data_IF_137343306828
#
_entry.id   IF_137343306828
#
_cell.length_a   1.000
_cell.length_b   1.000
_cell.length_c   1.000
_cell.angle_alpha   90.00
_cell.angle_beta   90.00
_cell.angle_gamma   90.00
#
_symmetry.space_group_name_H-M   'P 1'
#
loop_
_entity.id
_entity.type
_entity.pdbx_description
1 polymer ?
#
# COMPACT_ATOMS: atom_id res chain seq x y z
N UNK A 1 -25.23 -26.50 32.73
CA UNK A 1 -25.13 -25.06 32.61
C UNK A 1 -24.24 -24.80 31.59
N UNK A 2 -24.01 -24.98 29.94
CA UNK A 2 -22.85 -24.75 29.55
C UNK A 2 -22.41 -23.48 29.15
N UNK A 3 -21.62 -23.12 29.62
CA UNK A 3 -20.96 -21.32 29.07
C UNK A 3 -20.55 -21.29 28.14
N UNK A 4 -21.56 -21.07 27.20
CA UNK A 4 -20.53 -20.81 25.51
C UNK A 4 -18.99 -19.91 25.76
N UNK A 5 -18.19 -20.73 25.47
CA UNK A 5 -16.95 -20.39 24.92
C UNK A 5 -16.78 -19.77 23.91
N UNK A 6 -16.63 -18.68 23.42
CA UNK A 6 -16.77 -17.86 21.75
C UNK A 6 -15.35 -18.22 21.93
N UNK A 7 -14.16 -19.10 21.78
CA UNK A 7 -12.99 -18.65 21.10
C UNK A 7 -13.11 -18.58 19.36
N UNK A 8 -13.41 -17.06 19.23
CA UNK A 8 -12.96 -16.33 17.81
C UNK A 8 -13.18 -15.20 18.31
N UNK A 9 -11.83 -14.55 18.22
CA UNK A 9 -11.61 -13.36 17.96
C UNK A 9 -12.80 -12.32 18.61
N UNK A 10 -12.77 -12.05 19.81
CA UNK A 10 -13.81 -11.26 20.12
C UNK A 10 -14.52 -10.54 18.90
N UNK A 11 -16.11 -10.47 18.45
CA UNK A 11 -15.89 -9.47 16.91
C UNK A 11 -15.27 -8.34 17.10
N UNK A 12 -15.01 -7.12 18.38
CA UNK A 12 -14.58 -6.43 18.19
C UNK A 12 -13.02 -5.92 18.10
N UNK A 13 -12.66 -7.11 18.34
CA UNK A 13 -11.03 -6.68 17.97
C UNK A 13 -10.71 -6.80 16.35
N UNK A 14 -11.23 -8.08 16.03
CA UNK A 14 -11.08 -7.99 14.55
C UNK A 14 -11.68 -6.88 13.82
N UNK A 15 -12.42 -6.24 14.55
CA UNK A 15 -13.37 -4.46 13.60
C UNK A 15 -12.42 -3.36 14.31
N UNK A 16 -11.36 -3.51 15.00
CA UNK A 16 -10.29 -2.66 15.85
C UNK A 16 -9.49 -2.99 14.84
N UNK A 17 -8.45 -4.28 14.48
CA UNK A 17 -7.92 -4.54 13.42
C UNK A 17 -7.37 -4.16 11.77
N UNK A 18 -8.82 -4.35 11.70
CA UNK A 18 -9.31 -3.62 10.13
C UNK A 18 -9.38 -2.54 9.78
N UNK A 19 -10.06 -1.67 11.42
CA UNK A 19 -9.79 -0.36 11.31
C UNK A 19 -8.79 0.51 11.26
N UNK A 20 -8.03 -0.07 11.92
CA UNK A 20 -6.15 0.32 11.83
C UNK A 20 -5.91 0.40 10.80
N UNK A 21 -6.00 -0.75 10.05
CA UNK A 21 -5.27 -1.21 8.39
C UNK A 21 -5.64 -0.03 7.77
N UNK A 22 -7.07 0.15 7.83
CA UNK A 22 -8.09 1.60 6.90
C UNK A 22 -7.26 2.35 7.25
N UNK A 23 -6.83 2.74 8.38
CA UNK A 23 -6.54 4.75 8.68
C UNK A 23 -4.82 4.47 8.38
N UNK A 24 -4.14 3.31 8.48
CA UNK A 24 -2.83 3.31 8.15
C UNK A 24 -2.76 3.18 6.41
N UNK A 25 -3.56 2.53 5.97
CA UNK A 25 -3.74 2.69 4.37
C UNK A 25 -4.18 4.23 4.36
N UNK A 26 -5.12 4.80 4.54
CA UNK A 26 -5.44 6.43 4.69
C UNK A 26 -4.21 7.11 4.73
N UNK A 27 -3.75 6.53 5.97
CA UNK A 27 -2.54 7.48 6.16
C UNK A 27 -0.78 7.39 4.83
N UNK A 28 -0.58 6.49 4.92
CA UNK A 28 -0.07 5.73 3.65
C UNK A 28 0.05 6.67 2.23
N UNK A 29 -1.31 6.29 1.57
CA UNK A 29 -1.98 7.13 0.27
C UNK A 29 -1.79 9.05 0.62
N UNK A 30 -2.41 9.06 1.75
CA UNK A 30 -2.59 10.77 1.70
C UNK A 30 -0.85 11.46 2.13
N UNK A 31 0.41 10.68 2.33
CA UNK A 31 1.53 10.95 2.51
C UNK A 31 2.11 10.54 1.10
N UNK A 32 1.87 9.14 0.33
CA UNK A 32 2.39 9.34 -0.87
C UNK A 32 1.79 10.33 -2.16
N UNK A 33 0.30 10.64 -1.73
CA UNK A 33 -0.23 12.01 -2.78
C UNK A 33 0.82 12.80 -2.51
N UNK A 34 0.78 13.49 -1.20
CA UNK A 34 1.10 14.60 -0.94
C UNK A 34 2.84 14.73 -1.52
N UNK A 35 3.53 13.69 -1.00
CA UNK A 35 4.85 13.57 -1.30
C UNK A 35 5.09 13.40 -2.81
N UNK A 36 4.02 13.12 -3.93
CA UNK A 36 4.29 13.26 -5.28
C UNK A 36 3.85 14.68 -5.88
N UNK A 37 2.89 15.11 -4.96
CA UNK A 37 2.46 16.58 -5.47
C UNK A 37 3.16 17.58 -4.94
N UNK A 38 4.39 17.94 -4.28
CA UNK A 38 5.31 18.46 -3.72
C UNK A 38 6.68 17.90 -4.96
N UNK A 39 6.94 16.67 -4.89
CA UNK A 39 7.99 16.65 -5.95
C UNK A 39 7.67 16.95 -7.48
N UNK A 40 6.87 16.96 -8.06
CA UNK A 40 5.83 17.20 -9.20
C UNK A 40 5.80 18.76 -9.38
N UNK A 41 5.46 19.64 -8.29
CA UNK A 41 5.12 20.75 -7.86
C UNK A 41 6.89 21.38 -7.93
N UNK A 42 7.95 20.82 -7.53
CA UNK A 42 9.38 21.65 -6.94
C UNK A 42 9.73 21.64 -8.57
N UNK A 43 9.24 20.01 -9.42
CA UNK A 43 10.38 20.21 -10.81
C UNK A 43 9.83 20.82 -11.74
N UNK A 44 8.64 21.49 -12.12
CA UNK A 44 7.21 22.17 -12.73
C UNK A 44 7.98 23.77 -11.95
N UNK A 45 8.16 23.73 -11.33
CA UNK A 45 8.65 25.23 -10.75
C UNK A 45 10.25 25.78 -11.10
N UNK A 46 10.87 24.22 -10.94
CA UNK A 46 12.43 24.99 -11.21
C UNK A 46 12.13 24.56 -13.25
N UNK A 47 11.59 24.13 -13.23
CA UNK A 47 11.82 24.18 -15.07
C UNK A 47 11.56 25.37 -15.59
N UNK A 48 10.06 25.76 -14.74
CA UNK A 48 9.67 27.10 -15.05
C UNK A 48 10.62 28.25 -14.73
N UNK A 49 11.20 28.16 -13.78
CA UNK A 49 12.82 29.45 -12.89
C UNK A 49 13.72 29.65 -14.63
N UNK A 50 13.93 28.39 -14.83
CA UNK A 50 15.20 27.84 -15.48
C UNK A 50 14.70 28.79 -16.36
N UNK A 51 13.77 28.15 -17.88
CA UNK A 51 13.44 28.88 -19.16
C UNK A 51 13.45 30.45 -18.68
N UNK A 52 12.90 30.63 -17.49
CA UNK A 52 13.08 32.33 -17.40
C UNK A 52 14.03 33.44 -17.35
N UNK A 53 15.09 32.55 -16.78
CA UNK A 53 16.72 33.25 -16.24
C UNK A 53 17.47 32.87 -17.87
N UNK A 54 17.18 31.42 -18.16
CA UNK A 54 18.67 30.92 -18.92
C UNK A 54 17.89 30.94 -20.52
N UNK A 55 16.56 31.07 -20.76
CA UNK A 55 15.78 30.94 -22.12
C UNK A 55 15.80 29.56 -22.26
N UNK A 56 16.86 28.38 -21.96
CA UNK A 56 16.31 26.66 -21.73
C UNK A 56 14.82 26.00 -21.56
N UNK A 57 14.75 25.54 -22.48
CA UNK A 57 13.57 24.74 -21.74
C UNK A 57 14.10 23.33 -21.02
N UNK A 58 14.39 23.22 -20.02
CA UNK A 58 14.51 22.03 -19.39
C UNK A 58 13.44 20.95 -19.23
N UNK A 59 13.71 20.15 -19.72
CA UNK A 59 12.48 18.25 -19.54
C UNK A 59 12.39 18.16 -18.25
N UNK A 60 11.14 17.60 -17.77
CA UNK A 60 10.88 17.46 -16.52
C UNK A 60 11.16 16.31 -16.46
N UNK A 61 11.75 15.48 -15.10
CA UNK A 61 12.17 14.27 -14.69
C UNK A 61 11.25 13.26 -15.42
N UNK A 62 11.25 12.07 -16.10
CA UNK A 62 10.62 10.80 -16.34
C UNK A 62 9.74 10.47 -14.74
N UNK A 63 8.72 9.98 -15.08
CA UNK A 63 7.65 9.86 -14.00
C UNK A 63 8.06 8.71 -13.02
N UNK A 64 8.93 7.87 -13.68
CA UNK A 64 10.01 6.84 -13.18
C UNK A 64 10.31 7.10 -12.07
N UNK A 65 11.24 8.54 -12.40
CA UNK A 65 12.22 9.10 -11.20
C UNK A 65 11.30 9.80 -10.09
N UNK A 66 10.05 10.29 -10.48
CA UNK A 66 9.13 10.70 -9.17
C UNK A 66 8.63 9.66 -8.58
N UNK A 67 8.31 8.52 -9.12
CA UNK A 67 7.84 7.12 -8.39
C UNK A 67 8.66 7.08 -7.58
N UNK A 68 9.99 6.59 -7.92
CA UNK A 68 10.70 5.89 -7.13
C UNK A 68 11.01 6.44 -5.55
N UNK A 69 10.80 7.43 -5.15
CA UNK A 69 10.81 8.56 -4.62
C UNK A 69 9.42 8.09 -3.57
N UNK A 70 8.07 7.60 -3.76
CA UNK A 70 7.37 7.07 -3.30
C UNK A 70 7.28 6.19 -2.82
N UNK A 71 7.82 4.44 -3.92
CA UNK A 71 7.84 3.41 -3.73
C UNK A 71 8.45 2.97 -2.73
N UNK A 72 8.84 3.40 -1.32
CA UNK A 72 8.85 2.83 -0.11
C UNK A 72 7.50 2.90 0.94
N UNK A 73 6.58 3.23 -0.13
CA UNK A 73 5.05 2.33 0.84
C UNK A 73 4.43 1.66 0.87
N UNK A 74 5.05 1.05 -0.53
CA UNK A 74 5.06 -0.61 -0.78
C UNK A 74 5.49 -1.44 0.55
N UNK A 75 6.52 -1.79 0.42
CA UNK A 75 7.30 -2.75 1.12
C UNK A 75 6.52 -2.45 2.76
N UNK A 76 6.96 -1.03 3.15
CA UNK A 76 6.29 -0.65 4.47
C UNK A 76 4.69 -1.37 4.37
N UNK A 77 4.10 -1.55 3.49
CA UNK A 77 2.44 -2.45 3.74
C UNK A 77 3.10 -3.61 3.64
N UNK A 78 3.80 -4.05 2.92
CA UNK A 78 3.65 -5.45 2.90
C UNK A 78 4.48 -6.48 4.14
N UNK A 79 5.23 -5.22 5.09
CA UNK A 79 6.05 -5.60 6.75
C UNK A 79 4.64 -5.92 7.37
N UNK A 80 3.76 -5.00 7.39
CA UNK A 80 2.40 -4.63 8.14
C UNK A 80 1.57 -5.95 7.96
N UNK A 81 1.30 -6.44 6.87
CA UNK A 81 0.47 -7.34 6.72
C UNK A 81 1.09 -9.09 7.00
N UNK A 82 2.64 -9.01 7.01
CA UNK A 82 2.92 -10.10 7.42
C UNK A 82 3.09 -10.05 8.93
N UNK A 83 3.25 -9.01 9.72
CA UNK A 83 3.23 -8.52 10.99
C UNK A 83 1.97 -9.19 11.46
N UNK A 84 0.63 -8.70 10.72
CA UNK A 84 -0.86 -9.48 11.09
C UNK A 84 -1.06 -10.64 11.01
N UNK A 85 -0.25 -11.35 9.98
CA UNK A 85 0.14 -12.78 9.85
C UNK A 85 -0.25 -13.26 10.94
N UNK A 86 1.58 -12.96 11.05
CA UNK A 86 1.78 -13.69 12.36
C UNK A 86 1.54 -13.19 13.91
N UNK A 87 0.79 -12.10 14.16
CA UNK A 87 -0.33 -11.67 15.10
C UNK A 87 -1.52 -13.26 15.08
N UNK A 88 -2.10 -12.59 13.85
CA UNK A 88 -3.60 -14.17 13.86
C UNK A 88 -2.90 -15.66 14.33
N UNK A 89 -1.50 -15.91 13.68
CA UNK A 89 -1.49 -17.02 14.09
C UNK A 89 -0.67 -17.32 15.74
N UNK A 90 -0.06 -15.78 16.19
CA UNK A 90 0.25 -16.25 17.63
C UNK A 90 -1.16 -16.10 18.58
N UNK A 91 -1.95 -15.66 18.21
CA UNK A 91 -3.40 -15.50 19.10
C UNK A 91 -4.00 -16.74 19.00
N UNK A 92 -3.45 -17.44 17.61
CA UNK A 92 -4.38 -18.64 17.61
C UNK A 92 -3.57 -19.98 18.27
N UNK A 93 -2.10 -19.81 18.66
CA UNK A 93 -1.30 -20.91 19.52
C UNK A 93 -1.90 -20.49 20.59
N UNK A 94 -1.88 -19.31 21.32
CA UNK A 94 -1.90 -18.80 22.70
C UNK A 94 -3.16 -18.86 23.56
N UNK A 95 -4.46 -18.37 22.25
CA UNK A 95 -5.70 -18.47 22.73
C UNK A 95 -6.40 -19.95 22.55
N UNK A 96 -5.91 -20.73 21.31
CA UNK A 96 -6.50 -21.79 21.23
C UNK A 96 -5.75 -23.29 21.78
N UNK A 97 -5.04 -23.19 22.79
CA UNK A 97 -4.73 -24.26 23.80
C UNK A 97 -5.68 -25.11 24.21
N UNK A 98 -7.21 -25.24 23.50
CA UNK A 98 -7.80 -26.33 23.23
C UNK A 98 -7.51 -27.10 22.09
N UNK A 99 -6.53 -27.76 22.18
CA UNK A 99 -5.83 -29.15 21.93
C UNK A 99 -7.22 -29.80 20.86
N UNK A 100 -8.43 -29.59 22.06
CA UNK A 100 -9.61 -30.16 21.43
C UNK A 100 -10.41 -29.88 20.14
N UNK A 101 -10.36 -28.30 19.80
CA UNK A 101 -10.60 -27.63 18.99
C UNK A 101 -10.28 -27.75 17.12
N UNK A 102 -8.81 -28.30 17.40
CA UNK A 102 -8.35 -28.72 16.07
C UNK A 102 -8.80 -30.22 15.84
N UNK A 103 -8.83 -30.60 16.63
CA UNK A 103 -9.22 -32.14 16.77
C UNK A 103 -10.69 -32.58 16.02
N UNK A 104 -11.61 -31.58 16.70
CA UNK A 104 -12.78 -31.56 15.64
C UNK A 104 -13.15 -30.90 14.08
N UNK A 105 -12.31 -30.42 13.76
CA UNK A 105 -11.98 -29.70 12.56
C UNK A 105 -11.10 -30.53 11.78
N UNK A 106 -11.32 -32.07 11.12
CA UNK A 106 -10.75 -33.12 10.56
C UNK A 106 -10.15 -32.46 9.46
N UNK A 107 -9.58 -31.77 9.40
CA UNK A 107 -8.29 -30.81 7.80
C UNK A 107 -7.62 -29.90 8.73
N UNK A 108 -6.20 -30.34 8.24
CA UNK A 108 -5.40 -29.12 8.78
C UNK A 108 -5.32 -28.21 8.26
N UNK A 109 -5.62 -27.84 7.23
CA UNK A 109 -5.58 -26.57 6.01
C UNK A 109 -6.74 -25.39 7.04
N UNK A 110 -7.53 -25.95 7.58
CA UNK A 110 -8.21 -24.70 7.88
C UNK A 110 -7.81 -23.65 8.57
N UNK A 111 -6.93 -24.08 9.63
CA UNK A 111 -6.98 -23.27 10.42
C UNK A 111 -5.65 -22.09 9.30
N UNK A 112 -4.88 -22.07 8.72
CA UNK A 112 -4.17 -21.36 7.30
C UNK A 112 -5.44 -20.53 6.68
N UNK A 113 -6.21 -21.21 5.96
CA UNK A 113 -7.22 -20.08 5.68
C UNK A 113 -7.78 -19.22 6.47
N UNK A 114 -8.14 -19.19 7.76
CA UNK A 114 -8.58 -18.48 8.67
C UNK A 114 -7.72 -17.71 9.05
N UNK A 115 -6.28 -17.93 9.51
CA UNK A 115 -5.54 -16.91 9.49
C UNK A 115 -5.51 -15.82 8.23
N UNK A 116 -5.13 -16.25 6.55
CA UNK A 116 -4.91 -15.73 5.78
C UNK A 116 -5.75 -14.83 5.10
N UNK A 117 -7.15 -15.12 5.74
CA UNK A 117 -8.33 -15.02 4.32
C UNK A 117 -8.88 -13.54 5.10
N UNK A 118 -8.51 -13.09 6.14
CA UNK A 118 -8.51 -11.58 6.85
C UNK A 118 -7.09 -11.00 5.82
N UNK A 119 -5.86 -10.82 6.25
CA UNK A 119 -5.04 -10.59 5.71
C UNK A 119 -4.99 -10.68 4.33
N UNK A 120 -5.24 -11.76 3.25
CA UNK A 120 -5.16 -11.69 2.00
C UNK A 120 -6.16 -10.85 1.55
N UNK A 121 -7.61 -11.11 1.70
CA UNK A 121 -8.22 -9.85 1.21
C UNK A 121 -7.92 -8.09 1.47
N UNK A 122 -7.42 -8.05 2.60
CA UNK A 122 -6.82 -6.68 2.99
C UNK A 122 -5.53 -6.29 1.58
N UNK A 123 -4.66 -7.39 1.39
CA UNK A 123 -3.66 -7.23 0.52
C UNK A 123 -4.35 -6.83 -0.85
N UNK A 124 -5.44 -7.79 -1.10
CA UNK A 124 -5.96 -7.55 -2.08
C UNK A 124 -6.36 -6.51 -2.52
N UNK A 125 -6.87 -5.79 -1.86
CA UNK A 125 -8.05 -4.18 -1.34
C UNK A 125 -6.41 -3.22 -1.72
N UNK A 126 -5.53 -3.70 -1.22
CA UNK A 126 -4.73 -2.62 -1.23
C UNK A 126 -4.03 -2.38 -2.39
N UNK A 127 -3.76 -3.59 -3.24
CA UNK A 127 -3.33 -3.88 -4.44
C UNK A 127 -4.17 -3.11 -5.78
N UNK A 128 -5.52 -3.05 -5.54
CA UNK A 128 -6.52 -2.46 -5.75
C UNK A 128 -5.92 -0.79 -5.95
N UNK A 129 -5.73 -0.40 -4.48
CA UNK A 129 -5.97 0.91 -4.10
C UNK A 129 -4.31 1.62 -4.60
N UNK A 130 -3.40 0.55 -4.76
CA UNK A 130 -2.11 1.47 -4.86
C UNK A 130 -2.56 1.39 -6.65
N UNK A 131 -3.19 0.38 -7.33
CA UNK A 131 -3.17 0.79 -8.92
C UNK A 131 -4.03 2.02 -8.52
N UNK A 132 -4.91 2.10 -8.54
CA UNK A 132 -5.51 3.44 -8.97
C UNK A 132 -5.04 4.69 -8.70
N UNK A 133 -3.55 4.71 -7.41
CA UNK A 133 -3.65 5.46 -7.02
C UNK A 133 -1.93 6.08 -7.86
N UNK A 134 -1.82 4.64 -8.63
CA UNK A 134 -0.57 5.18 -9.70
C UNK A 134 -1.65 5.65 -11.36
N UNK A 135 -2.63 5.16 -11.31
CA UNK A 135 -3.02 5.48 -12.57
C UNK A 135 -3.55 7.00 -11.94
N UNK A 136 -3.46 7.60 -10.55
CA UNK A 136 -3.66 9.09 -10.65
C UNK A 136 -2.38 9.91 -10.49
N UNK A 137 -1.34 9.26 -10.43
CA UNK A 137 -0.07 9.77 -10.23
C UNK A 137 0.19 10.18 -11.51
N UNK A 138 0.09 9.09 -12.76
CA UNK A 138 -0.05 9.19 -14.32
C UNK A 138 -0.33 10.62 -14.90
N UNK A 139 -2.10 10.21 -14.61
CA UNK A 139 -3.00 10.94 -14.48
C UNK A 139 -2.33 12.17 -14.69
N UNK A 140 -2.05 12.90 -12.73
CA UNK A 140 -1.66 14.23 -12.46
C UNK A 140 -0.49 14.90 -13.22
N UNK A 141 0.63 13.74 -13.46
CA UNK A 141 1.72 14.19 -14.00
C UNK A 141 0.98 14.24 -15.30
N UNK A 142 0.39 13.91 -16.25
CA UNK A 142 0.22 14.19 -17.75
C UNK A 142 -0.77 15.68 -17.78
N UNK A 143 -1.50 15.98 -16.92
CA UNK A 143 -2.32 16.98 -16.89
C UNK A 143 -1.96 18.13 -16.47
N UNK A 144 -0.72 18.33 -15.36
CA UNK A 144 -0.32 19.15 -15.18
C UNK A 144 0.85 19.29 -15.74
N UNK A 145 1.87 18.67 -16.35
CA UNK A 145 2.83 19.02 -17.28
C UNK A 145 2.63 19.43 -18.94
N UNK A 146 3.04 21.11 -18.73
CA UNK A 146 2.88 20.83 -20.48
C UNK A 146 3.31 20.21 -21.52
N UNK A 147 3.17 19.95 -22.71
CA UNK A 147 4.16 19.30 -23.77
C UNK A 147 5.41 19.62 -23.68
N UNK A 148 5.46 20.92 -24.27
CA UNK A 148 6.95 21.28 -24.14
C UNK A 148 7.77 20.85 -22.77
N UNK A 149 7.95 20.48 -21.88
CA UNK A 149 8.28 20.35 -20.56
C UNK A 149 8.36 18.70 -20.31
N UNK A 150 7.66 17.93 -21.31
CA UNK A 150 7.14 16.60 -21.40
C UNK A 150 8.89 15.74 -21.74
N UNK A 151 9.34 14.98 -21.34
CA UNK A 151 10.45 14.20 -21.84
C UNK A 151 10.55 13.60 -22.89
N UNK A 152 11.48 12.67 -23.50
CA UNK A 152 10.74 11.91 -24.68
C UNK A 152 10.38 11.01 -24.51
N UNK A 153 10.46 9.63 -23.16
CA UNK A 153 9.81 8.68 -22.58
C UNK A 153 8.93 9.39 -21.45
N UNK A 154 7.93 8.77 -21.57
CA UNK A 154 6.82 8.82 -20.38
C UNK A 154 6.05 7.49 -20.29
N UNK A 155 6.51 6.88 -20.49
CA UNK A 155 6.41 4.95 -19.86
C UNK A 155 7.00 4.73 -18.67
N UNK A 156 5.67 4.06 -18.11
CA UNK A 156 5.94 3.21 -17.09
C UNK A 156 6.84 2.09 -16.85
N UNK A 157 7.89 2.30 -16.48
CA UNK A 157 8.97 1.02 -16.35
C UNK A 157 9.29 0.56 -15.13
N UNK A 158 8.59 -0.84 -15.07
CA UNK A 158 8.81 -1.32 -13.47
C UNK A 158 10.14 -0.99 -13.17
N UNK A 159 11.18 -2.31 -13.99
CA UNK A 159 12.37 -2.05 -13.93
C UNK A 159 12.91 -1.04 -13.44
N UNK A 160 13.06 0.27 -13.54
CA UNK A 160 13.78 1.48 -13.04
C UNK A 160 13.09 1.71 -11.97
N UNK A 161 11.73 1.57 -11.49
CA UNK A 161 11.62 1.64 -9.98
C UNK A 161 12.15 0.93 -8.99
N UNK A 162 12.76 0.12 -9.50
CA UNK A 162 13.97 -1.17 -8.37
C UNK A 162 14.91 -1.23 -8.46
N UNK A 163 15.70 -0.66 -9.46
CA UNK A 163 16.95 -0.72 -9.84
C UNK A 163 17.13 0.85 -9.48
#
# INVERSE_FOLDING_TARGET
MMKKITPMLSRKMIWEEIGLMLLMMFILVTISNSNFSTMLSAEIIDATLERRYSGVINKIPDINVLLKGIFWTVPVFLTVCIGLVYAHYRSFYQDSMSIYTIRRTGRPWELHVRCFAIPVLLFVLMFIISMLELAGFVASYLNQTPPTYLPEYHGIDFWRLFI
#
